data_IF_884397226593
#
_entry.id   IF_884397226593
#
_cell.length_a   1.000
_cell.length_b   1.000
_cell.length_c   1.000
_cell.angle_alpha   90.00
_cell.angle_beta   90.00
_cell.angle_gamma   90.00
#
_symmetry.space_group_name_H-M   'P 1'
#
loop_
_entity.id
_entity.type
_entity.pdbx_description
1 polymer ?
#
# COMPACT_ATOMS: atom_id res chain seq x y z
N UNK A 1 -15.54 -14.12 -2.17
CA UNK A 1 -14.30 -13.69 -3.03
C UNK A 1 -13.77 -12.30 -2.13
N UNK A 2 -13.00 -12.09 -1.07
CA UNK A 2 -12.75 -11.43 -0.82
C UNK A 2 -11.19 -10.64 -1.20
N UNK A 3 -10.74 -8.98 -1.04
CA UNK A 3 -9.98 -8.69 -1.95
C UNK A 3 -9.04 -7.67 -0.57
N UNK A 4 -7.72 -7.52 -0.72
CA UNK A 4 -7.39 -6.55 0.06
C UNK A 4 -6.18 -6.00 -0.71
N UNK A 5 -5.16 -4.69 0.25
CA UNK A 5 -4.40 -4.11 -0.30
C UNK A 5 -3.50 -4.53 0.65
N UNK A 6 -2.17 -5.50 -0.10
CA UNK A 6 -1.05 -5.23 0.76
C UNK A 6 -0.15 -4.50 0.31
N UNK A 7 0.36 -3.83 1.75
CA UNK A 7 1.28 -2.59 1.29
C UNK A 7 2.92 -3.27 1.66
N UNK A 8 3.54 -2.32 1.33
CA UNK A 8 5.25 -3.09 1.55
C UNK A 8 5.81 -2.12 1.32
N UNK A 9 6.77 -2.17 2.47
CA UNK A 9 8.05 -0.75 2.76
C UNK A 9 9.48 -2.15 3.26
N UNK A 10 10.41 -1.02 3.11
CA UNK A 10 11.43 -1.75 3.45
C UNK A 10 11.27 -1.77 5.23
N UNK A 11 11.92 -2.62 5.74
CA UNK A 11 12.54 -3.12 6.85
C UNK A 11 12.33 -1.61 8.24
N UNK A 12 13.14 -1.05 7.87
CA UNK A 12 13.94 -0.19 8.36
C UNK A 12 13.12 1.40 8.23
N UNK A 13 11.97 0.89 7.30
CA UNK A 13 11.02 2.23 7.38
C UNK A 13 9.77 1.65 8.49
N UNK A 14 9.63 0.48 8.52
CA UNK A 14 8.36 -0.01 9.46
C UNK A 14 8.68 0.14 10.97
N UNK A 15 8.44 1.23 11.35
CA UNK A 15 8.59 2.03 13.27
C UNK A 15 7.82 2.39 13.72
N UNK A 16 7.99 2.36 15.05
CA UNK A 16 6.88 2.96 15.79
C UNK A 16 6.01 4.05 15.50
N UNK A 17 7.20 4.85 14.62
CA UNK A 17 6.60 6.33 13.94
C UNK A 17 6.29 6.40 12.98
N UNK A 18 5.99 4.97 12.02
CA UNK A 18 5.57 5.26 10.43
C UNK A 18 3.87 4.76 11.49
N UNK A 19 3.45 3.26 12.34
CA UNK A 19 2.29 3.29 12.83
C UNK A 19 1.59 4.08 13.59
N UNK A 20 2.30 4.80 14.60
CA UNK A 20 1.02 5.79 14.85
C UNK A 20 1.05 7.08 14.14
N UNK A 21 1.81 7.63 12.92
CA UNK A 21 0.98 8.12 11.70
C UNK A 21 0.48 8.20 10.47
N UNK A 22 0.56 6.46 10.46
CA UNK A 22 -0.76 5.70 9.77
C UNK A 22 -2.07 5.70 10.82
N UNK A 23 -2.38 5.62 11.54
CA UNK A 23 -2.94 5.43 13.08
C UNK A 23 -3.77 6.53 12.96
N UNK A 24 -3.13 7.99 12.77
CA UNK A 24 -3.59 8.92 13.00
C UNK A 24 -3.92 9.36 11.81
N UNK A 25 -3.64 9.33 10.55
CA UNK A 25 -3.52 9.88 9.26
C UNK A 25 -4.74 8.61 8.82
N UNK A 26 -5.14 7.92 8.85
CA UNK A 26 -5.59 6.63 8.40
C UNK A 26 -6.22 6.02 9.28
N UNK A 27 -6.63 6.48 10.43
CA UNK A 27 -7.53 5.54 11.33
C UNK A 27 -7.35 4.21 12.07
N UNK A 28 -5.56 3.59 11.38
CA UNK A 28 -5.18 2.30 11.46
C UNK A 28 -4.42 2.11 11.97
N UNK A 29 -3.52 1.04 12.30
CA UNK A 29 -2.44 0.53 13.10
C UNK A 29 -1.94 -0.05 12.08
N UNK A 30 -0.92 -0.22 11.50
CA UNK A 30 -0.42 -1.12 10.10
C UNK A 30 -0.47 -2.56 11.10
N UNK A 31 -1.22 -3.30 10.50
CA UNK A 31 -1.13 -5.30 10.83
C UNK A 31 -0.09 -5.60 9.95
N UNK A 32 0.86 -6.64 10.80
CA UNK A 32 1.97 -7.10 9.71
C UNK A 32 1.20 -8.51 9.03
N UNK A 33 1.34 -8.60 7.68
CA UNK A 33 0.89 -9.52 6.96
C UNK A 33 1.93 -10.94 6.95
N UNK A 34 1.11 -11.81 7.31
CA UNK A 34 2.01 -13.42 6.96
C UNK A 34 2.48 -13.36 5.78
N UNK A 35 1.81 -12.92 5.19
CA UNK A 35 2.67 -12.91 3.42
C UNK A 35 4.18 -12.04 2.71
N UNK A 36 4.23 -12.59 1.77
CA UNK A 36 5.04 -12.13 0.41
C UNK A 36 4.76 -11.65 -0.65
N UNK A 37 5.62 -10.32 -1.27
CA UNK A 37 5.06 -10.07 -2.53
C UNK A 37 6.04 -10.77 -3.07
N UNK A 38 5.82 -11.19 -4.45
CA UNK A 38 6.43 -11.68 -5.21
C UNK A 38 6.78 -11.35 -6.78
N UNK A 39 7.71 -10.03 -6.17
CA UNK A 39 8.20 -8.94 -6.61
C UNK A 39 9.70 -8.52 -6.78
N UNK A 40 10.88 -8.39 -7.99
CA UNK A 40 12.02 -7.64 -7.88
C UNK A 40 12.00 -6.48 -7.74
N UNK A 41 10.62 -5.71 -7.64
CA UNK A 41 10.53 -4.53 -7.15
C UNK A 41 10.82 -4.61 -5.70
N UNK A 42 10.98 -5.57 -4.97
CA UNK A 42 10.41 -5.57 -3.23
C UNK A 42 11.61 -6.23 -3.02
N UNK A 43 12.26 -5.64 -2.07
CA UNK A 43 13.06 -6.53 -1.37
C UNK A 43 13.15 -7.72 -0.56
N UNK A 44 13.86 -8.94 -0.75
CA UNK A 44 13.21 -9.56 0.32
C UNK A 44 13.05 -9.55 1.83
N UNK A 45 13.50 -8.56 2.48
CA UNK A 45 13.38 -7.88 3.71
C UNK A 45 12.15 -7.06 3.63
N UNK A 46 11.63 -6.72 2.96
CA UNK A 46 10.22 -5.43 2.56
C UNK A 46 9.53 -6.28 3.93
N UNK A 47 8.53 -5.35 4.74
CA UNK A 47 7.87 -6.02 5.43
C UNK A 47 6.57 -5.49 4.81
N UNK A 48 5.41 -6.56 4.90
CA UNK A 48 4.09 -6.17 4.27
C UNK A 48 3.09 -6.31 5.19
N UNK A 49 2.39 -5.54 5.22
CA UNK A 49 1.10 -5.46 6.09
C UNK A 49 -0.15 -4.75 5.30
N UNK A 50 -0.96 -5.13 6.18
CA UNK A 50 -2.94 -4.69 5.71
C UNK A 50 -2.80 -3.17 6.08
N UNK A 51 -4.28 -3.01 5.48
CA UNK A 51 -4.50 -1.33 6.78
C UNK A 51 -5.92 -1.69 6.48
N UNK A 52 -6.62 -2.42 5.90
CA UNK A 52 -7.98 -2.99 5.13
C UNK A 52 -9.43 -3.22 6.65
N UNK A 53 -10.09 -2.50 6.70
CA UNK A 53 -11.36 -3.10 7.80
C UNK A 53 -11.72 -4.36 7.89
N UNK A 54 -12.25 -4.63 6.48
CA UNK A 54 -13.33 -5.68 5.91
C UNK A 54 -12.27 -6.57 4.56
N UNK A 55 -12.23 -7.74 5.01
CA UNK A 55 -11.20 -8.56 4.29
C UNK A 55 -12.16 -8.43 3.01
N UNK A 56 -13.44 -8.46 2.70
CA UNK A 56 -14.35 -8.58 1.61
C UNK A 56 -14.88 -7.64 0.68
N UNK A 57 -14.61 -6.64 1.15
CA UNK A 57 -14.98 -5.37 0.53
C UNK A 57 -14.01 -5.02 -0.95
N UNK A 58 -15.15 -5.05 -2.13
CA UNK A 58 -14.83 -5.37 -3.35
C UNK A 58 -14.91 -4.12 -3.83
N UNK A 59 -14.55 -2.96 -3.17
CA UNK A 59 -14.82 -1.35 -3.40
C UNK A 59 -13.72 -0.52 -3.23
N UNK A 60 -12.26 -0.83 -2.36
CA UNK A 60 -11.45 -0.24 -1.94
C UNK A 60 -9.94 0.01 -2.93
N UNK A 61 -10.01 1.42 -2.77
CA UNK A 61 -8.50 1.86 -3.15
C UNK A 61 -7.51 1.17 -2.54
N UNK A 62 -6.40 0.74 -3.32
CA UNK A 62 -5.96 1.05 -4.13
C UNK A 62 -6.01 -0.07 -5.73
N UNK A 63 -6.88 0.61 -6.69
CA UNK A 63 -7.35 -0.11 -7.51
C UNK A 63 -8.37 -1.00 -7.86
N UNK A 64 -9.61 -0.30 -8.33
CA UNK A 64 -10.69 -1.18 -9.09
C UNK A 64 -11.65 -0.25 -10.19
N UNK A 65 -11.32 0.79 -9.94
CA UNK A 65 -12.10 2.08 -11.29
C UNK A 65 -13.79 2.21 -10.23
N UNK A 66 -13.74 4.07 -10.58
CA UNK A 66 -14.75 3.92 -10.04
C UNK A 66 -15.91 4.49 -8.96
N UNK A 67 -15.81 3.44 -8.68
CA UNK A 67 -16.74 3.09 -7.44
C UNK A 67 -16.54 4.21 -6.19
N UNK A 68 -17.48 4.57 -5.22
CA UNK A 68 -16.95 5.65 -4.02
C UNK A 68 -17.12 4.70 -2.92
N UNK A 69 -15.80 4.76 -2.68
CA UNK A 69 -15.29 4.19 -1.15
C UNK A 69 -16.26 3.76 -0.07
N UNK A 70 -16.53 2.69 0.81
CA UNK A 70 -17.60 2.34 1.45
C UNK A 70 -17.17 3.43 2.77
N UNK A 71 -18.20 3.56 3.77
CA UNK A 71 -18.41 4.07 5.06
C UNK A 71 -17.26 3.77 6.06
N UNK A 72 -16.57 4.88 6.46
CA UNK A 72 -15.18 4.61 6.88
C UNK A 72 -13.13 4.11 6.64
N UNK A 73 -13.67 3.83 4.79
CA UNK A 73 -12.30 3.70 4.29
C UNK A 73 -11.70 5.12 3.72
N UNK A 74 -10.64 4.58 3.60
CA UNK A 74 -9.38 5.76 3.22
C UNK A 74 -9.69 6.09 1.58
N UNK A 75 -10.16 7.49 1.39
CA UNK A 75 -10.51 7.54 -0.41
C UNK A 75 -8.77 7.84 -0.50
N UNK A 76 -8.75 7.93 -1.99
CA UNK A 76 -7.78 8.00 -3.30
C UNK A 76 -6.74 9.37 -2.66
N UNK A 77 -7.60 10.52 -2.35
CA UNK A 77 -6.80 11.50 -1.74
C UNK A 77 -6.16 11.11 -0.72
N UNK A 78 -6.91 10.88 0.44
CA UNK A 78 -6.34 10.44 2.34
C UNK A 78 -5.61 9.10 1.96
N UNK A 79 -5.11 8.47 0.89
CA UNK A 79 -4.27 7.65 0.58
C UNK A 79 -3.02 8.56 0.23
N UNK A 80 -3.17 9.41 -1.43
CA UNK A 80 -1.99 10.10 -1.48
C UNK A 80 -1.39 10.69 -0.68
N UNK A 81 -2.34 11.33 0.05
CA UNK A 81 -1.82 12.29 1.20
C UNK A 81 -0.64 11.65 2.83
N UNK A 82 -1.33 10.47 3.15
CA UNK A 82 -0.72 9.68 3.89
C UNK A 82 1.04 9.38 2.74
N UNK A 83 0.73 9.00 2.09
CA UNK A 83 1.86 8.32 1.13
C UNK A 83 2.91 9.57 0.27
N UNK A 84 2.58 10.75 0.85
CA UNK A 84 3.10 11.76 1.17
C UNK A 84 3.53 12.85 2.22
N UNK A 85 3.45 12.13 3.08
CA UNK A 85 3.68 12.29 4.59
C UNK A 85 4.65 11.36 5.04
N UNK A 86 4.36 9.98 4.56
CA UNK A 86 5.33 9.05 5.08
C UNK A 86 6.86 9.23 5.26
N UNK A 87 7.30 9.68 4.00
CA UNK A 87 8.76 10.80 4.42
C UNK A 87 9.29 11.00 5.60
N UNK A 88 8.41 11.75 6.54
CA UNK A 88 8.31 12.43 7.26
C UNK A 88 8.51 11.28 8.95
N UNK A 89 7.67 10.95 8.82
CA UNK A 89 6.92 9.76 9.97
C UNK A 89 8.30 8.41 10.04
N UNK A 90 8.67 8.15 8.70
CA UNK A 90 9.61 6.83 8.63
C UNK A 90 10.97 7.51 7.57
N UNK A 91 11.95 8.30 7.87
CA UNK A 91 12.80 9.01 7.43
C UNK A 91 13.86 7.60 6.78
N UNK A 92 14.10 6.69 6.83
CA UNK A 92 14.44 5.67 5.89
C UNK A 92 13.69 4.81 4.79
N UNK A 93 12.19 5.40 4.82
CA UNK A 93 11.67 4.76 3.40
C UNK A 93 12.15 5.31 2.30
N UNK A 94 12.43 4.41 1.31
CA UNK A 94 13.18 4.43 0.32
C UNK A 94 11.76 4.03 -0.85
N UNK A 95 10.84 3.21 -0.55
CA UNK A 95 9.83 3.15 -1.38
C UNK A 95 8.65 2.50 -0.61
N UNK A 96 7.61 2.86 -1.31
CA UNK A 96 6.12 1.84 -0.60
C UNK A 96 5.56 1.27 -1.42
N UNK A 97 4.75 -0.40 -1.10
CA UNK A 97 4.53 -0.21 -2.62
C UNK A 97 2.77 -1.06 -2.35
N UNK A 98 1.69 -1.34 -3.19
CA UNK A 98 0.52 -1.37 -2.87
C UNK A 98 0.27 -2.57 -4.09
N UNK A 99 -0.69 -3.59 -3.47
CA UNK A 99 -1.47 -4.85 -4.19
C UNK A 99 -1.85 -4.84 -3.79
N UNK A 100 -3.11 -5.02 -4.57
CA UNK A 100 -5.04 -5.51 -4.29
C UNK A 100 -4.54 -6.77 -4.35
N UNK A 101 -4.88 -7.70 -3.77
CA UNK A 101 -4.66 -9.10 -3.77
C UNK A 101 -6.21 -9.53 -3.59
N UNK A 102 -6.54 -10.45 -4.10
CA UNK A 102 -7.85 -11.62 -4.03
C UNK A 102 -7.12 -12.96 -2.99
N UNK A 103 -8.13 -13.27 -1.63
CA UNK A 103 -7.50 -14.38 -1.52
C UNK A 103 -6.59 -14.31 -0.86
N UNK A 104 -5.73 -13.37 -0.38
CA UNK A 104 -3.68 -13.95 -0.14
C UNK A 104 -3.40 -14.91 0.59
N UNK A 105 -5.00 -15.58 1.70
CA UNK A 105 -4.57 -16.22 2.83
C UNK A 105 -4.30 -17.97 2.48
N UNK A 106 -4.70 -17.77 1.08
CA UNK A 106 -4.25 -19.65 -0.01
C UNK A 106 -3.12 -19.29 -0.16
N UNK A 107 -2.37 -17.94 0.00
CA UNK A 107 -0.66 -17.97 -0.44
C UNK A 107 0.21 -17.41 0.29
N UNK A 108 0.98 -18.50 0.34
CA UNK A 108 2.49 -17.74 1.18
C UNK A 108 2.50 -16.35 0.59
N UNK A 109 2.97 -16.63 -1.00
CA UNK A 109 3.48 -15.75 -1.55
C UNK A 109 2.41 -15.20 -2.47
N UNK A 110 2.48 -14.00 -2.89
CA UNK A 110 1.47 -13.33 -3.66
C UNK A 110 2.22 -12.76 -5.05
N UNK A 111 2.32 -13.17 -6.18
CA UNK A 111 2.93 -12.79 -7.32
C UNK A 111 1.93 -11.42 -8.07
N UNK A 112 2.37 -10.74 -8.46
CA UNK A 112 1.84 -9.40 -9.00
C UNK A 112 1.30 -10.05 -10.74
N UNK A 113 0.30 -9.51 -11.16
CA UNK A 113 -0.13 -9.70 -12.37
C UNK A 113 0.61 -9.23 -13.64
N UNK A 114 1.57 -7.76 -12.99
CA UNK A 114 1.55 -6.51 -14.04
C UNK A 114 2.40 -5.80 -12.44
N UNK A 115 3.60 -4.51 -12.96
CA UNK A 115 4.08 -3.68 -12.09
C UNK A 115 4.00 -2.34 -13.10
N UNK A 116 3.73 -1.44 -11.80
CA UNK A 116 3.91 0.05 -12.21
C UNK A 116 4.94 0.75 -10.94
N UNK A 117 5.61 1.44 -11.55
CA UNK A 117 6.53 2.60 -10.81
C UNK A 117 5.95 3.97 -10.78
N UNK A 118 5.78 4.75 -9.75
CA UNK A 118 5.73 5.89 -9.85
C UNK A 118 7.00 6.94 -8.84
N UNK A 119 7.33 7.90 -8.88
CA UNK A 119 7.75 8.83 -7.56
C UNK A 119 6.54 9.48 -7.38
N UNK A 120 6.96 9.25 -5.98
CA UNK A 120 5.83 10.03 -4.75
C UNK A 120 5.52 11.79 -5.79
N UNK A 121 6.54 12.30 -6.28
CA UNK A 121 5.79 14.07 -6.37
C UNK A 121 4.81 13.56 -7.76
N UNK A 122 5.12 12.88 -8.46
CA UNK A 122 3.92 12.49 -9.66
C UNK A 122 3.06 11.63 -9.53
N UNK A 123 3.26 11.06 -8.39
CA UNK A 123 1.78 10.51 -8.05
C UNK A 123 0.55 11.17 -7.91
N UNK A 124 -0.33 10.94 -8.78
CA UNK A 124 -1.85 11.21 -8.89
C UNK A 124 -2.71 10.50 -8.53
N UNK A 125 -3.88 10.87 -8.00
CA UNK A 125 -5.14 10.04 -7.29
C UNK A 125 -5.62 9.13 -8.91
N UNK A 126 -5.30 9.68 -9.63
CA UNK A 126 -5.66 8.99 -10.90
C UNK A 126 -5.20 7.69 -10.95
N UNK A 127 -4.08 7.73 -10.87
CA UNK A 127 -3.08 6.71 -10.93
C UNK A 127 -3.35 5.87 -9.84
N UNK A 128 -4.08 5.89 -8.49
CA UNK A 128 -4.57 5.24 -7.43
C UNK A 128 -5.26 4.62 -7.79
N UNK A 129 -6.36 5.50 -8.51
CA UNK A 129 -8.06 4.83 -8.65
C UNK A 129 -7.51 4.09 -9.92
N UNK A 130 -6.96 4.36 -11.18
CA UNK A 130 -6.73 3.21 -12.57
C UNK A 130 -5.60 2.15 -12.14
N UNK A 131 -5.18 1.81 -10.79
CA UNK A 131 -4.70 0.89 -10.86
C UNK A 131 -4.93 -0.83 -11.10
N UNK A 132 -4.54 -1.36 -12.57
CA UNK A 132 -5.42 -2.76 -12.21
C UNK A 132 -5.51 -3.91 -11.38
N UNK A 133 -6.33 -3.95 -11.15
CA UNK A 133 -6.35 -5.27 -10.30
C UNK A 133 -5.13 -6.69 -10.00
N UNK A 134 -4.68 -6.61 -9.07
CA UNK A 134 -3.48 -7.85 -9.43
C UNK A 134 -1.99 -6.75 -9.52
N UNK A 135 -2.37 -5.53 -10.12
CA UNK A 135 -1.05 -4.76 -10.18
C UNK A 135 -0.44 -4.47 -9.03
N UNK A 136 1.18 -4.38 -9.18
CA UNK A 136 1.53 -3.54 -7.98
C UNK A 136 2.20 -2.09 -8.37
N UNK A 137 1.73 -1.31 -7.58
CA UNK A 137 2.36 -0.50 -7.63
C UNK A 137 3.57 0.13 -6.34
N UNK A 138 4.74 0.41 -7.24
CA UNK A 138 5.74 0.85 -6.28
C UNK A 138 6.16 2.40 -6.59
N UNK A 139 6.00 3.08 -5.29
CA UNK A 139 6.20 4.68 -5.23
C UNK A 139 7.82 4.33 -4.94
N UNK A 140 8.07 5.03 -5.29
CA UNK A 140 9.62 5.51 -5.00
C UNK A 140 9.75 7.04 -4.27
N UNK A 141 10.51 7.38 -3.41
CA UNK A 141 10.82 8.32 -3.06
C UNK A 141 12.46 8.96 -2.63
N UNK A 142 12.16 9.87 -3.02
CA UNK A 142 13.68 10.80 -3.04
C UNK A 142 14.17 10.54 -1.91
N UNK A 143 15.75 9.88 -1.71
CA UNK A 143 16.73 9.92 -0.86
C UNK A 143 16.61 11.02 -0.04
N UNK A 144 16.77 10.86 1.30
CA UNK A 144 17.55 12.38 1.97
C UNK A 144 18.90 12.36 1.37
N UNK A 145 19.17 13.50 1.27
CA UNK A 145 20.86 13.70 0.93
C UNK A 145 21.37 14.05 1.66
#
# INVERSE_FOLDING_TARGET
>A
MCATVLWAVNAAAFTPGLRRFTLERIGREPEIAGHRIASEMLRPTSVVFTLTLNMCDCGHAIGSGRSRPAPREATAESWLAWMRGLPQAAPHLTRIAALRAWNPDDHRAVTPIGEQRASIDRLQEATLRALPEGALLAVDYPRPG
#
